data_IF_121174150140
#
_entry.id   IF_121174150140
#
_cell.length_a   1.000
_cell.length_b   1.000
_cell.length_c   1.000
_cell.angle_alpha   90.00
_cell.angle_beta   90.00
_cell.angle_gamma   90.00
#
_symmetry.space_group_name_H-M   'P 1'
#
loop_
_entity.id
_entity.type
_entity.pdbx_description
1 polymer ?
#
# COMPACT_ATOMS: atom_id res chain seq x y z
N UNK A 1 57.13 28.60 -18.79
CA UNK A 1 57.81 27.49 -17.98
C UNK A 1 56.87 26.03 -18.05
N UNK A 2 56.51 25.53 -19.07
CA UNK A 2 57.20 24.63 -20.13
C UNK A 2 57.39 23.58 -19.74
N UNK A 3 56.61 22.44 -20.88
CA UNK A 3 57.12 21.55 -21.74
C UNK A 3 58.12 20.96 -20.95
N UNK A 4 58.63 19.40 -21.82
CA UNK A 4 57.72 19.23 -23.36
C UNK A 4 57.88 17.55 -23.14
N UNK A 5 56.92 16.76 -24.37
CA UNK A 5 57.05 16.38 -25.60
C UNK A 5 56.22 14.82 -25.50
N UNK A 6 55.81 14.26 -27.02
CA UNK A 6 56.03 14.15 -28.46
C UNK A 6 55.16 13.47 -28.77
N UNK A 7 54.48 13.43 -29.78
CA UNK A 7 54.45 14.24 -31.07
C UNK A 7 52.46 14.12 -31.64
N UNK A 8 51.88 14.96 -32.02
CA UNK A 8 51.97 15.48 -33.73
C UNK A 8 51.75 13.86 -34.37
N UNK A 9 50.93 14.13 -35.76
CA UNK A 9 50.32 15.10 -36.62
C UNK A 9 48.81 15.13 -37.08
N UNK A 10 47.72 15.53 -37.29
CA UNK A 10 48.02 16.53 -38.74
C UNK A 10 47.89 15.36 -40.10
N UNK A 11 47.42 15.63 -41.24
CA UNK A 11 46.70 16.66 -41.70
C UNK A 11 45.22 16.43 -43.15
N UNK A 12 44.14 16.89 -43.07
CA UNK A 12 43.38 17.46 -43.92
C UNK A 12 43.16 17.10 -45.46
N UNK A 13 42.16 16.96 -45.83
CA UNK A 13 41.36 17.84 -47.14
C UNK A 13 42.22 17.94 -48.28
N UNK A 14 41.55 17.16 -49.92
CA UNK A 14 41.14 17.90 -50.83
C UNK A 14 40.64 16.81 -51.95
N UNK A 15 39.73 16.73 -52.73
CA UNK A 15 39.31 16.89 -53.75
C UNK A 15 39.70 16.63 -54.98
N UNK A 16 39.02 16.09 -56.24
CA UNK A 16 38.75 15.64 -57.40
C UNK A 16 39.78 14.55 -57.51
N UNK A 17 39.56 13.90 -58.77
CA UNK A 17 38.35 13.59 -59.79
C UNK A 17 38.27 13.49 -60.96
N UNK A 18 38.01 12.01 -61.87
CA UNK A 18 38.32 11.73 -62.82
C UNK A 18 37.23 10.48 -63.24
N UNK A 19 36.67 9.99 -64.46
CA UNK A 19 35.53 9.11 -65.01
C UNK A 19 36.29 7.99 -64.73
N UNK A 20 35.34 6.63 -64.85
CA UNK A 20 35.51 5.47 -65.56
C UNK A 20 34.02 4.72 -66.37
N UNK A 21 33.72 4.91 -66.95
CA UNK A 21 32.06 4.74 -67.72
C UNK A 21 31.95 2.94 -67.96
N UNK A 22 30.83 2.48 -67.66
CA UNK A 22 30.25 1.07 -68.11
C UNK A 22 31.03 -0.29 -67.67
N UNK A 23 30.46 -1.16 -67.96
CA UNK A 23 28.93 -1.60 -68.56
C UNK A 23 28.12 -2.79 -67.20
N UNK A 24 27.30 -2.51 -67.84
CA UNK A 24 25.91 -3.45 -66.76
C UNK A 24 26.29 -4.99 -66.69
N UNK A 25 26.08 -5.43 -65.72
CA UNK A 25 25.17 -6.79 -65.84
C UNK A 25 23.86 -6.45 -65.39
N UNK A 26 22.65 -7.31 -65.32
CA UNK A 26 21.44 -6.80 -65.07
C UNK A 26 20.51 -7.71 -64.07
N UNK A 27 20.76 -8.44 -63.31
CA UNK A 27 19.56 -9.04 -62.74
C UNK A 27 18.72 -8.50 -62.00
N UNK A 28 17.46 -9.08 -62.89
CA UNK A 28 15.85 -8.48 -62.23
C UNK A 28 15.65 -9.56 -61.42
N UNK A 29 15.55 -9.90 -60.24
CA UNK A 29 15.08 -10.58 -59.29
C UNK A 29 15.40 -9.98 -57.98
N UNK A 30 15.34 -8.71 -57.41
CA UNK A 30 15.09 -8.13 -56.02
C UNK A 30 14.29 -6.57 -55.86
N UNK A 31 13.31 -6.80 -56.44
CA UNK A 31 12.21 -5.75 -56.23
C UNK A 31 11.18 -6.21 -56.04
N UNK A 32 10.65 -7.49 -54.88
CA UNK A 32 9.85 -7.88 -54.43
C UNK A 32 9.70 -7.14 -52.95
N UNK A 33 9.71 -5.89 -52.81
CA UNK A 33 9.43 -4.90 -52.06
C UNK A 33 8.04 -5.03 -51.38
N UNK A 34 8.66 -5.62 -50.32
CA UNK A 34 7.60 -5.53 -49.09
C UNK A 34 7.25 -4.30 -48.54
N UNK A 35 6.28 -3.09 -49.11
CA UNK A 35 5.70 -2.08 -49.12
C UNK A 35 5.02 -2.42 -47.32
N UNK A 36 5.78 -2.76 -46.42
CA UNK A 36 5.14 -2.73 -44.77
C UNK A 36 4.85 -1.60 -44.61
N UNK A 37 3.36 -0.94 -44.78
CA UNK A 37 3.32 0.48 -43.87
C UNK A 37 3.40 -0.14 -42.40
N UNK A 38 4.45 0.96 -42.10
CA UNK A 38 4.45 1.51 -40.88
C UNK A 38 3.32 2.08 -40.38
N UNK A 39 1.91 1.21 -39.96
CA UNK A 39 0.87 2.17 -39.10
C UNK A 39 1.67 2.84 -38.05
N UNK A 40 1.54 3.35 -38.23
CA UNK A 40 2.13 4.50 -37.14
C UNK A 40 0.90 5.17 -36.11
N UNK A 41 0.79 4.92 -35.00
CA UNK A 41 -0.03 5.15 -33.86
C UNK A 41 0.40 6.87 -33.39
N UNK A 42 -0.33 7.55 -33.48
CA UNK A 42 0.15 8.85 -32.78
C UNK A 42 -0.89 9.57 -31.83
N UNK A 43 -0.04 9.64 -30.18
CA UNK A 43 -0.65 9.91 -29.24
C UNK A 43 -0.61 11.42 -29.35
N UNK A 44 -1.58 12.05 -28.67
CA UNK A 44 -1.80 13.93 -28.39
C UNK A 44 -1.92 14.09 -27.40
N UNK A 45 -1.12 14.58 -26.63
CA UNK A 45 -1.46 15.02 -25.44
C UNK A 45 -1.99 16.23 -25.19
N UNK A 46 -2.81 16.65 -24.39
CA UNK A 46 -3.68 17.99 -24.03
C UNK A 46 -3.70 18.38 -22.99
N UNK A 47 -2.52 19.14 -22.23
CA UNK A 47 -2.32 19.45 -21.23
C UNK A 47 -3.55 20.65 -20.17
N UNK A 48 -4.46 20.80 -21.02
CA UNK A 48 -5.90 21.59 -20.76
C UNK A 48 -7.01 20.56 -20.00
N UNK A 49 -6.90 19.29 -19.85
CA UNK A 49 -7.36 18.04 -19.34
C UNK A 49 -7.03 17.42 -18.65
N UNK A 50 -7.23 17.84 -17.20
CA UNK A 50 -7.22 17.41 -16.21
C UNK A 50 -8.17 15.99 -15.12
N UNK A 51 -7.31 15.53 -14.79
CA UNK A 51 -8.10 14.13 -13.98
C UNK A 51 -7.70 14.06 -12.37
N UNK A 52 -7.39 13.28 -11.89
CA UNK A 52 -6.97 12.81 -10.74
C UNK A 52 -5.75 13.79 -10.22
N UNK A 53 -5.98 13.83 -9.24
CA UNK A 53 -4.41 14.11 -8.50
C UNK A 53 -3.82 12.80 -7.60
N UNK A 54 -2.43 12.62 -8.04
CA UNK A 54 -2.00 11.45 -8.11
C UNK A 54 -1.29 11.68 -6.02
N UNK A 55 -2.05 11.21 -4.99
CA UNK A 55 -1.44 11.37 -3.76
C UNK A 55 -0.41 10.60 -3.44
N UNK A 56 -0.54 8.99 -3.58
CA UNK A 56 0.75 8.32 -3.58
C UNK A 56 0.82 7.27 -4.19
N UNK A 57 2.18 6.12 -4.05
CA UNK A 57 2.32 4.97 -4.05
C UNK A 57 2.77 4.72 -3.22
N UNK A 58 2.67 3.14 -2.71
CA UNK A 58 2.87 2.69 -1.15
C UNK A 58 2.67 1.50 -1.23
N UNK A 59 3.44 0.30 -0.26
CA UNK A 59 3.65 -1.12 0.06
C UNK A 59 2.48 -1.07 1.81
N UNK A 60 2.54 -2.88 2.10
CA UNK A 60 2.64 -2.82 3.31
C UNK A 60 3.39 -3.44 3.79
N UNK A 61 4.22 -3.43 5.33
CA UNK A 61 4.94 -3.84 5.74
C UNK A 61 4.52 -5.34 6.32
N UNK A 62 3.25 -5.54 6.16
CA UNK A 62 2.29 -6.62 6.76
C UNK A 62 2.61 -7.76 6.01
N UNK A 63 3.69 -9.09 6.47
CA UNK A 63 4.35 -9.40 7.72
C UNK A 63 5.37 -8.97 7.72
N UNK A 64 6.19 -8.95 6.53
CA UNK A 64 7.25 -9.74 6.41
C UNK A 64 8.47 -8.25 6.88
N UNK A 65 7.98 -7.21 7.40
CA UNK A 65 8.55 -6.09 8.18
C UNK A 65 8.83 -6.56 9.26
N UNK A 66 8.40 -7.49 10.45
CA UNK A 66 8.31 -7.98 10.99
C UNK A 66 9.62 -8.61 11.44
N UNK A 67 9.95 -9.31 10.24
CA UNK A 67 11.64 -10.31 10.39
C UNK A 67 12.33 -9.49 9.32
N UNK A 68 12.12 -8.83 8.48
CA UNK A 68 13.45 -7.87 7.40
C UNK A 68 13.87 -6.61 8.46
N UNK A 69 13.18 -6.04 8.94
CA UNK A 69 14.01 -5.02 10.35
C UNK A 69 14.90 -5.88 10.69
N UNK A 70 14.76 -7.27 10.93
CA UNK A 70 15.89 -7.59 12.05
C UNK A 70 17.07 -7.98 10.90
N UNK A 71 17.35 -7.97 9.59
CA UNK A 71 18.40 -8.71 8.59
C UNK A 71 19.52 -7.39 8.59
N UNK A 72 20.02 -7.41 9.98
CA UNK A 72 21.31 -6.48 10.36
C UNK A 72 22.49 -6.46 9.21
N UNK A 73 23.16 -7.86 9.05
CA UNK A 73 23.69 -8.27 8.36
C UNK A 73 24.25 -7.68 6.77
N UNK A 74 25.80 -7.51 6.39
CA UNK A 74 26.29 -6.30 5.98
C UNK A 74 25.84 -7.07 4.60
N UNK A 75 25.24 -6.68 3.24
CA UNK A 75 24.54 -7.26 1.81
C UNK A 75 25.76 -7.33 0.94
N UNK A 76 26.44 -7.93 0.50
CA UNK A 76 27.29 -8.50 -0.50
C UNK A 76 28.19 -7.13 -0.30
N UNK A 77 29.13 -7.40 0.61
CA UNK A 77 30.29 -6.42 0.62
C UNK A 77 30.03 -4.52 0.58
N UNK A 78 28.39 -4.10 0.32
CA UNK A 78 28.57 -3.20 0.21
C UNK A 78 28.57 -1.57 1.09
N UNK A 79 28.91 -2.59 2.91
CA UNK A 79 28.66 -1.42 3.94
C UNK A 79 27.41 -1.00 4.29
N UNK A 80 26.45 -1.87 3.65
CA UNK A 80 24.85 -1.74 3.82
C UNK A 80 24.13 -2.64 4.91
N UNK A 81 23.66 -2.98 5.71
CA UNK A 81 22.82 -4.30 6.17
C UNK A 81 21.86 -4.47 4.53
N UNK A 82 21.33 -5.87 4.79
CA UNK A 82 20.06 -6.13 3.88
C UNK A 82 19.07 -5.44 4.07
N UNK A 83 18.76 -5.28 5.43
CA UNK A 83 17.45 -4.52 5.76
C UNK A 83 17.67 -3.06 5.19
N UNK A 84 18.64 -2.36 5.30
CA UNK A 84 18.84 -1.08 4.75
C UNK A 84 19.52 -1.37 2.94
N UNK A 85 18.99 -2.19 2.84
CA UNK A 85 19.49 -2.19 0.43
C UNK A 85 17.84 -2.47 0.95
N UNK A 86 16.63 -3.31 1.23
CA UNK A 86 15.17 -3.31 0.73
C UNK A 86 14.42 -1.86 0.78
N UNK A 87 15.25 -1.78 2.25
CA UNK A 87 14.07 0.11 2.35
C UNK A 87 14.47 1.25 0.99
N UNK A 88 16.00 0.97 0.90
CA UNK A 88 16.43 1.80 0.24
C UNK A 88 15.75 1.38 -1.56
N UNK A 89 15.91 0.11 -1.92
CA UNK A 89 15.05 -0.39 -2.92
C UNK A 89 13.77 -0.02 -3.56
N UNK A 90 13.12 0.08 -1.65
CA UNK A 90 11.74 0.35 -2.09
C UNK A 90 11.18 2.23 -1.55
N UNK A 91 12.12 2.93 -1.11
CA UNK A 91 11.68 4.04 -0.67
C UNK A 91 12.72 5.14 -1.26
N UNK A 92 13.70 4.66 -1.28
CA UNK A 92 14.67 5.77 -2.12
C UNK A 92 14.58 5.86 -3.61
N UNK A 93 14.32 7.80 -4.18
CA UNK A 93 13.60 8.05 -5.31
C UNK A 93 14.59 8.43 -5.94
N UNK A 94 15.95 8.13 -5.53
CA UNK A 94 17.21 8.09 -6.69
C UNK A 94 17.95 6.43 -7.00
N UNK A 95 17.79 5.62 -5.85
CA UNK A 95 18.23 4.35 -5.99
C UNK A 95 17.42 3.15 -6.28
N UNK A 96 15.67 3.31 -5.54
CA UNK A 96 14.94 2.32 -5.30
C UNK A 96 13.98 2.97 -6.60
N UNK A 97 12.65 2.44 -6.33
CA UNK A 97 11.18 2.90 -6.90
C UNK A 97 10.60 3.88 -6.01
N UNK A 98 11.09 4.69 -4.98
CA UNK A 98 10.78 5.89 -4.70
C UNK A 98 9.33 6.20 -4.00
N UNK A 99 8.63 5.11 -3.82
CA UNK A 99 7.29 5.65 -2.55
C UNK A 99 7.34 6.07 -2.08
N UNK A 100 6.08 6.80 -1.82
CA UNK A 100 6.02 7.67 -0.75
C UNK A 100 4.92 7.47 0.04
N UNK A 101 4.27 5.89 0.16
CA UNK A 101 3.35 5.31 1.76
C UNK A 101 3.64 4.39 2.06
N UNK A 102 3.27 4.22 3.02
CA UNK A 102 3.76 3.25 4.27
C UNK A 102 2.48 2.54 4.43
N UNK A 103 2.12 1.41 4.45
CA UNK A 103 1.39 0.54 5.65
C UNK A 103 1.69 -0.05 6.32
N UNK A 104 1.64 0.28 7.91
CA UNK A 104 1.79 -0.38 9.15
C UNK A 104 0.86 -0.84 9.77
N UNK A 105 0.98 -2.21 9.97
CA UNK A 105 0.24 -3.14 11.19
C UNK A 105 0.18 -2.97 12.21
N UNK A 106 -1.33 -2.46 13.09
CA UNK A 106 -1.06 -2.22 14.41
C UNK A 106 -1.80 -3.80 14.82
N UNK A 107 -0.64 -4.52 15.26
CA UNK A 107 -1.08 -6.51 15.41
C UNK A 107 -2.26 -6.30 16.70
N UNK A 108 -3.28 -7.10 16.62
CA UNK A 108 -3.51 -7.94 17.80
C UNK A 108 -2.97 -8.37 18.65
N UNK A 109 -2.03 -9.37 18.63
CA UNK A 109 -1.32 -9.88 19.51
C UNK A 109 -1.34 -11.75 19.56
N UNK A 110 -2.03 -11.87 18.26
CA UNK A 110 -1.34 -13.44 17.89
C UNK A 110 -0.16 -14.02 18.16
N UNK A 111 1.31 -12.81 17.93
CA UNK A 111 2.17 -13.13 18.10
C UNK A 111 2.84 -13.86 19.71
N UNK A 112 1.98 -12.62 20.74
CA UNK A 112 2.23 -12.78 21.96
C UNK A 112 1.67 -14.04 22.60
N UNK A 113 0.09 -14.85 22.31
CA UNK A 113 -0.66 -15.27 22.99
C UNK A 113 -0.34 -16.85 22.42
N UNK A 114 -0.04 -16.67 20.90
CA UNK A 114 0.25 -17.93 19.96
C UNK A 114 -1.39 -18.42 19.70
N UNK A 115 -2.52 -18.27 19.98
CA UNK A 115 -3.85 -18.56 19.96
C UNK A 115 -4.67 -18.58 18.55
N UNK A 116 -5.40 -19.40 17.91
CA UNK A 116 -5.64 -19.00 16.66
C UNK A 116 -5.04 -20.14 15.87
N UNK A 117 -5.24 -20.83 14.41
CA UNK A 117 -4.89 -21.47 13.22
C UNK A 117 -4.37 -20.59 12.08
N UNK A 118 -2.69 -21.03 12.23
CA UNK A 118 -2.49 -19.78 11.37
C UNK A 118 -1.34 -21.18 10.78
N UNK A 119 -1.28 -21.16 9.66
CA UNK A 119 -0.40 -22.12 8.34
C UNK A 119 0.92 -21.61 8.57
N UNK A 120 0.76 -20.73 8.49
CA UNK A 120 1.94 -20.01 8.10
C UNK A 120 2.39 -19.05 10.09
N UNK A 121 3.45 -18.90 10.19
CA UNK A 121 3.53 -18.42 11.68
C UNK A 121 4.06 -16.71 11.69
N UNK A 122 4.64 -16.95 10.31
CA UNK A 122 5.09 -15.60 9.78
C UNK A 122 3.77 -14.36 9.93
N UNK A 123 2.53 -14.98 9.87
CA UNK A 123 1.27 -14.36 9.59
C UNK A 123 0.34 -13.56 11.02
N UNK A 124 0.88 -13.96 11.97
CA UNK A 124 1.06 -13.26 13.19
C UNK A 124 1.75 -12.21 13.71
N UNK A 125 0.88 -10.99 14.51
CA UNK A 125 1.70 -10.03 15.09
C UNK A 125 1.67 -9.73 16.42
N UNK A 126 2.47 -9.44 17.22
CA UNK A 126 2.36 -8.52 18.00
C UNK A 126 1.61 -7.42 18.72
N UNK A 127 1.11 -7.32 19.52
CA UNK A 127 0.61 -6.11 20.46
C UNK A 127 1.45 -5.38 21.17
N UNK A 128 1.27 -3.83 21.20
CA UNK A 128 2.05 -2.87 21.84
C UNK A 128 1.25 -3.33 23.25
N UNK A 129 0.07 -3.15 23.24
CA UNK A 129 -0.58 -3.58 24.86
C UNK A 129 -0.39 -4.89 25.32
N UNK A 130 0.09 -4.82 26.20
CA UNK A 130 0.58 -5.96 27.52
C UNK A 130 -0.83 -6.13 28.09
N UNK A 131 -1.53 -4.84 28.62
CA UNK A 131 -2.97 -5.06 29.75
C UNK A 131 -3.89 -4.14 29.37
N UNK A 132 -4.92 -4.15 29.20
CA UNK A 132 -5.70 -2.40 29.56
C UNK A 132 -5.01 -0.93 29.46
N UNK A 133 -4.49 -0.54 28.54
CA UNK A 133 -3.67 0.89 28.31
C UNK A 133 -2.63 0.94 29.28
N UNK A 134 -1.24 -0.30 29.14
CA UNK A 134 -0.34 -0.54 29.79
C UNK A 134 0.60 -0.90 28.46
N UNK A 135 1.49 -0.13 27.94
CA UNK A 135 2.34 -0.57 26.43
C UNK A 135 3.63 -0.30 27.03
N UNK A 136 4.06 -1.96 26.07
CA UNK A 136 5.51 -2.04 25.66
C UNK A 136 5.52 -1.32 24.42
N UNK A 137 6.40 -0.58 24.38
CA UNK A 137 6.97 0.36 22.77
C UNK A 137 8.13 -0.69 22.44
N UNK A 138 8.68 -1.48 23.20
CA UNK A 138 10.05 -2.50 22.41
C UNK A 138 9.43 -3.29 21.56
N UNK A 139 8.54 -3.56 21.50
CA UNK A 139 7.49 -4.31 20.43
C UNK A 139 7.26 -4.28 18.96
N UNK A 140 7.78 -5.44 18.63
CA UNK A 140 7.45 -5.58 17.12
C UNK A 140 8.69 -3.99 16.40
N UNK A 141 9.60 -4.56 17.01
CA UNK A 141 10.75 -3.50 16.84
C UNK A 141 11.58 -3.46 15.43
N UNK A 142 11.46 -4.54 14.77
CA UNK A 142 12.01 -4.66 13.44
C UNK A 142 10.68 -4.26 12.68
N UNK A 143 9.74 -4.28 12.86
CA UNK A 143 8.50 -3.22 11.75
C UNK A 143 8.18 -2.02 12.00
N UNK A 144 8.67 -1.59 13.17
CA UNK A 144 8.73 -0.38 13.97
C UNK A 144 9.78 0.25 13.13
N UNK A 145 11.31 -0.30 13.32
CA UNK A 145 12.47 0.15 12.78
C UNK A 145 12.50 -0.05 11.05
N UNK A 146 11.43 -0.96 10.00
CA UNK A 146 11.42 -0.45 9.04
C UNK A 146 10.04 0.65 8.72
N UNK A 147 9.37 0.75 9.63
CA UNK A 147 8.70 2.31 9.01
C UNK A 147 9.19 3.15 9.40
N UNK A 148 10.25 3.48 10.56
CA UNK A 148 11.00 4.90 11.27
C UNK A 148 11.88 4.76 9.16
N UNK A 149 12.69 3.58 8.97
CA UNK A 149 13.61 3.66 7.63
C UNK A 149 12.93 4.03 7.06
N UNK A 150 11.58 4.07 6.86
CA UNK A 150 10.71 4.32 5.03
C UNK A 150 10.55 5.88 4.98
N UNK A 151 10.41 6.48 6.67
CA UNK A 151 10.00 7.94 6.89
C UNK A 151 11.47 8.28 6.52
N UNK A 152 12.62 7.80 7.33
CA UNK A 152 13.81 8.55 6.87
C UNK A 152 14.07 9.14 4.94
N UNK A 153 13.88 7.37 4.33
CA UNK A 153 13.97 7.47 3.15
C UNK A 153 13.04 8.42 2.46
N UNK A 154 11.87 9.19 3.01
CA UNK A 154 10.87 10.12 2.37
C UNK A 154 9.62 9.66 1.89
N UNK A 155 9.61 8.94 3.15
CA UNK A 155 7.49 8.54 3.23
C UNK A 155 7.11 9.49 3.90
N UNK A 156 5.86 10.13 3.16
CA UNK A 156 5.20 11.49 3.36
C UNK A 156 3.56 10.75 4.36
N UNK A 157 3.50 9.77 4.14
CA UNK A 157 2.16 9.24 4.36
C UNK A 157 2.46 7.90 5.17
N UNK A 158 2.47 8.04 6.23
CA UNK A 158 2.08 6.66 7.02
C UNK A 158 0.68 6.69 7.56
N UNK A 159 -0.23 5.14 6.81
CA UNK A 159 -1.07 4.33 7.29
C UNK A 159 -1.03 3.45 8.34
N UNK A 160 -2.08 3.83 9.71
CA UNK A 160 -1.56 2.90 10.93
C UNK A 160 -3.22 1.57 10.27
N UNK A 161 -2.86 0.55 9.91
CA UNK A 161 -3.97 -0.02 9.99
C UNK A 161 -4.33 -1.55 10.68
N UNK A 162 -5.19 -1.84 11.09
CA UNK A 162 -5.84 -3.00 11.73
C UNK A 162 -6.32 -4.38 10.91
N UNK A 163 -5.72 -5.40 10.53
CA UNK A 163 -6.43 -6.83 10.57
C UNK A 163 -7.72 -7.01 11.59
N UNK A 164 -7.26 -7.00 12.78
CA UNK A 164 -8.42 -7.13 14.04
C UNK A 164 -8.31 -6.46 15.29
N UNK A 165 -9.57 -6.54 15.99
CA UNK A 165 -9.03 -5.87 17.35
C UNK A 165 -8.21 -6.70 17.91
N UNK A 166 -7.61 -6.14 19.14
CA UNK A 166 -6.84 -6.55 20.37
C UNK A 166 -7.66 -7.80 20.96
N UNK A 167 -6.87 -8.98 20.96
CA UNK A 167 -7.41 -10.43 21.29
C UNK A 167 -8.15 -10.41 22.47
N UNK A 168 -7.83 -9.21 23.67
CA UNK A 168 -8.60 -9.17 24.45
C UNK A 168 -10.22 -8.15 24.72
N UNK A 169 -10.07 -8.08 23.55
CA UNK A 169 -11.48 -7.15 22.82
C UNK A 169 -12.55 -8.06 22.23
N UNK A 170 -11.37 -9.02 21.76
CA UNK A 170 -12.37 -10.35 20.54
C UNK A 170 -13.41 -11.22 21.50
N UNK A 171 -14.52 -11.80 20.95
CA UNK A 171 -15.33 -12.59 21.33
C UNK A 171 -14.73 -13.62 21.75
N UNK A 172 -13.82 -15.11 20.87
CA UNK A 172 -13.72 -15.80 20.85
C UNK A 172 -11.85 -15.37 21.69
N UNK A 173 -11.51 -14.33 22.52
CA UNK A 173 -10.27 -14.47 22.43
C UNK A 173 -9.25 -14.40 21.89
N UNK A 174 -9.41 -14.38 20.01
CA UNK A 174 -8.33 -14.73 19.29
C UNK A 174 -8.35 -13.63 17.97
N UNK A 175 -7.32 -13.44 17.68
CA UNK A 175 -7.35 -11.91 16.64
C UNK A 175 -7.94 -13.12 15.03
N UNK A 176 -8.77 -13.74 14.92
CA UNK A 176 -9.25 -14.58 13.86
C UNK A 176 -10.50 -14.69 14.51
N UNK A 177 -11.81 -15.28 14.09
CA UNK A 177 -12.88 -15.56 13.71
C UNK A 177 -12.63 -16.93 14.25
N UNK A 178 -14.19 -17.36 15.18
CA UNK A 178 -13.99 -18.66 15.04
C UNK A 178 -14.62 -19.26 13.68
N UNK A 179 -14.48 -20.73 13.33
CA UNK A 179 -15.15 -21.08 11.95
C UNK A 179 -16.55 -21.06 12.21
N UNK A 180 -17.19 -21.07 11.56
CA UNK A 180 -19.01 -20.97 11.62
C UNK A 180 -19.62 -19.83 11.95
N UNK A 181 -18.69 -19.00 12.84
CA UNK A 181 -19.01 -17.49 13.42
C UNK A 181 -18.54 -16.58 12.21
N UNK A 182 -19.73 -15.38 12.69
CA UNK A 182 -19.77 -14.34 11.96
C UNK A 182 -19.04 -12.81 12.51
N UNK A 183 -19.00 -13.09 13.55
CA UNK A 183 -18.25 -11.74 14.47
C UNK A 183 -17.44 -12.18 15.39
N UNK A 184 -16.13 -11.38 15.49
CA UNK A 184 -15.09 -11.43 16.86
C UNK A 184 -15.29 -10.47 17.18
N UNK A 185 -16.32 -9.44 17.01
CA UNK A 185 -16.09 -8.00 18.87
C UNK A 185 -17.31 -7.68 18.99
N UNK A 186 -17.86 -7.37 20.19
CA UNK A 186 -18.79 -7.07 20.40
C UNK A 186 -19.18 -5.36 20.54
N UNK A 187 -19.96 -4.59 19.85
CA UNK A 187 -20.34 -3.29 19.70
C UNK A 187 -19.95 -2.25 21.26
N UNK A 188 -19.76 -3.24 22.41
CA UNK A 188 -18.89 -2.20 23.64
C UNK A 188 -17.95 -1.81 24.03
N UNK A 189 -17.12 -3.24 22.71
CA UNK A 189 -15.63 -3.20 22.98
C UNK A 189 -14.91 -2.30 21.74
N UNK A 190 -16.09 -1.38 20.61
CA UNK A 190 -15.44 -0.90 19.97
C UNK A 190 -15.21 0.72 20.46
N UNK A 191 -15.42 1.09 21.28
CA UNK A 191 -14.66 2.65 22.40
C UNK A 191 -13.09 1.96 22.42
N UNK A 192 -13.27 0.97 23.49
CA UNK A 192 -11.57 0.12 23.88
C UNK A 192 -10.93 0.15 22.44
N UNK A 193 -11.08 -0.24 21.62
CA UNK A 193 -10.71 -0.49 20.41
C UNK A 193 -9.95 0.73 19.51
N UNK A 194 -10.88 1.62 19.74
CA UNK A 194 -10.23 3.09 19.32
C UNK A 194 -9.39 3.87 20.21
N UNK A 195 -9.72 3.93 21.25
CA UNK A 195 -8.86 3.76 22.67
C UNK A 195 -7.03 3.26 21.86
N UNK A 196 -7.42 2.08 22.41
CA UNK A 196 -6.24 1.19 21.89
C UNK A 196 -5.14 2.10 20.52
N UNK A 197 -6.01 1.75 19.44
CA UNK A 197 -5.37 2.63 18.15
C UNK A 197 -4.80 4.01 17.78
N UNK A 198 -6.20 5.06 18.99
CA UNK A 198 -5.32 5.72 19.04
C UNK A 198 -4.07 6.35 20.25
N UNK A 199 -4.13 5.42 20.86
CA UNK A 199 -2.67 5.67 21.62
C UNK A 199 -1.33 5.16 20.63
N UNK A 200 -1.11 4.29 20.07
CA UNK A 200 -0.36 3.80 19.41
C UNK A 200 -0.22 4.80 18.18
N UNK A 201 -1.35 5.51 17.74
CA UNK A 201 -0.87 7.27 16.83
C UNK A 201 -0.18 8.01 16.99
N UNK A 202 -0.79 8.16 18.38
CA UNK A 202 -0.34 9.26 19.31
C UNK A 202 1.55 9.17 19.79
N UNK A 203 1.99 8.09 19.86
CA UNK A 203 3.05 7.10 19.98
C UNK A 203 3.61 7.51 19.24
N UNK A 204 3.67 7.65 17.87
CA UNK A 204 4.04 7.30 16.19
C UNK A 204 4.00 9.14 15.83
N UNK A 205 3.05 9.86 16.10
CA UNK A 205 2.93 11.01 15.91
C UNK A 205 3.97 11.80 16.64
N UNK A 206 3.80 11.53 17.96
CA UNK A 206 4.75 12.31 18.86
C UNK A 206 6.39 12.07 18.91
N UNK A 207 6.40 10.81 17.93
CA UNK A 207 7.69 10.16 17.41
C UNK A 207 8.52 11.05 16.48
N UNK A 208 7.61 11.75 15.88
CA UNK A 208 7.56 12.95 14.30
C UNK A 208 7.21 11.22 13.20
N UNK A 209 6.49 10.34 12.78
CA UNK A 209 6.03 9.95 12.12
C UNK A 209 4.86 10.19 11.54
N UNK A 210 4.95 10.42 9.82
CA UNK A 210 3.94 11.26 9.39
C UNK A 210 2.79 10.18 9.12
N UNK A 211 1.91 10.05 10.16
CA UNK A 211 0.92 9.23 10.10
C UNK A 211 -0.12 10.56 9.11
N UNK A 212 -1.00 9.69 8.30
CA UNK A 212 -2.36 9.88 7.96
C UNK A 212 -3.17 9.51 7.78
N UNK A 213 -3.56 8.33 8.14
CA UNK A 213 -4.97 7.73 7.69
C UNK A 213 -4.96 6.75 9.12
N UNK A 214 -5.79 6.66 9.64
CA UNK A 214 -6.36 4.98 10.37
C UNK A 214 -7.18 4.56 9.99
N UNK A 215 -6.91 3.34 9.47
CA UNK A 215 -7.66 2.28 8.86
C UNK A 215 -8.32 1.37 9.64
N UNK A 216 -9.38 1.20 10.48
CA UNK A 216 -9.83 0.15 11.75
C UNK A 216 -10.00 -1.07 11.19
N UNK A 217 -9.94 -1.50 9.83
CA UNK A 217 -10.81 -2.79 9.01
C UNK A 217 -10.36 -2.92 8.00
N UNK A 218 -10.31 -4.51 7.94
CA UNK A 218 -9.19 -5.00 6.98
C UNK A 218 -10.63 -5.91 6.05
N UNK A 219 -11.05 -6.50 5.17
CA UNK A 219 -11.80 -6.87 3.97
C UNK A 219 -12.88 -7.59 4.67
N UNK A 220 -14.12 -6.37 5.31
CA UNK A 220 -15.15 -6.80 6.37
C UNK A 220 -15.78 -7.77 5.77
N UNK A 221 -16.23 -8.10 4.18
CA UNK A 221 -16.79 -9.16 4.00
C UNK A 221 -16.61 -10.77 3.68
N UNK A 222 -15.56 -10.85 4.20
CA UNK A 222 -14.29 -11.69 4.64
C UNK A 222 -14.68 -12.92 6.14
N UNK A 223 -14.60 -14.08 5.80
CA UNK A 223 -15.20 -15.24 7.27
C UNK A 223 -13.92 -14.67 8.11
N UNK A 224 -12.79 -14.70 7.52
CA UNK A 224 -11.65 -14.85 8.69
C UNK A 224 -11.04 -15.62 9.75
N UNK A 225 -11.48 -16.75 9.41
CA UNK A 225 -11.83 -17.66 10.59
C UNK A 225 -10.52 -18.77 10.96
N UNK A 226 -9.53 -18.35 9.65
CA UNK A 226 -7.76 -19.11 10.25
C UNK A 226 -7.00 -18.28 8.93
N UNK A 227 -5.85 -18.72 9.35
CA UNK A 227 -4.52 -18.32 8.36
C UNK A 227 -3.70 -17.23 8.92
N UNK A 228 -4.85 -16.26 9.53
CA UNK A 228 -3.95 -14.76 9.36
C UNK A 228 -4.71 -13.77 10.78
N UNK A 229 -4.58 -12.74 11.36
CA UNK A 229 -5.54 -12.11 11.73
C UNK A 229 -6.22 -11.06 10.69
N UNK A 230 -7.82 -11.58 11.40
CA UNK A 230 -8.76 -10.62 10.72
C UNK A 230 -10.19 -10.79 11.73
N UNK A 231 -10.93 -9.63 11.28
CA UNK A 231 -12.20 -10.01 11.30
C UNK A 231 -13.38 -9.64 11.04
N UNK A 232 -14.72 -10.71 10.14
CA UNK A 232 -15.63 -10.33 9.74
C UNK A 232 -16.60 -9.08 10.63
N UNK A 233 -17.34 -8.44 9.46
CA UNK A 233 -17.96 -6.99 9.58
C UNK A 233 -19.43 -7.17 8.84
N UNK A 234 -20.15 -7.84 9.35
CA UNK A 234 -21.40 -7.10 8.58
C UNK A 234 -21.50 -5.83 7.89
N UNK A 235 -22.29 -5.26 7.19
CA UNK A 235 -22.10 -3.63 6.39
C UNK A 235 -22.75 -3.19 7.38
N UNK A 236 -23.76 -3.29 7.69
CA UNK A 236 -25.11 -2.78 9.05
C UNK A 236 -24.62 -2.35 10.13
N UNK A 237 -22.87 -2.87 10.31
CA UNK A 237 -22.13 -2.71 11.78
C UNK A 237 -20.99 -1.80 11.60
N UNK A 238 -20.01 -1.65 10.41
CA UNK A 238 -18.89 -0.82 10.06
C UNK A 238 -19.05 0.40 10.25
N UNK A 239 -20.31 1.08 10.31
CA UNK A 239 -20.42 2.73 10.37
C UNK A 239 -20.48 2.99 11.92
N UNK A 240 -20.95 2.12 13.13
CA UNK A 240 -20.59 1.82 14.37
C UNK A 240 -18.30 1.89 14.78
N UNK A 241 -18.44 1.33 14.36
CA UNK A 241 -16.86 1.14 14.34
C UNK A 241 -16.22 2.60 14.23
N UNK A 242 -16.37 2.49 12.87
CA UNK A 242 -15.80 4.06 12.45
C UNK A 242 -16.52 5.43 12.76
N UNK A 243 -17.49 4.98 13.42
CA UNK A 243 -18.10 6.26 14.77
C UNK A 243 -17.32 6.16 16.27
N UNK A 244 -17.06 5.35 16.46
CA UNK A 244 -16.54 4.85 17.73
C UNK A 244 -14.68 5.67 17.37
N UNK A 245 -14.22 5.24 16.51
CA UNK A 245 -12.88 5.58 15.93
C UNK A 245 -12.96 7.24 15.85
N UNK A 246 -13.85 7.72 14.96
CA UNK A 246 -14.08 9.10 14.98
C UNK A 246 -14.24 9.84 16.25
N UNK A 247 -15.15 9.51 16.79
CA UNK A 247 -15.10 10.66 18.12
C UNK A 247 -14.55 10.30 19.24
N UNK A 248 -13.52 9.09 19.18
CA UNK A 248 -12.22 9.00 19.95
C UNK A 248 -11.02 9.99 18.78
N UNK A 249 -10.50 9.81 17.97
CA UNK A 249 -9.57 10.68 16.85
C UNK A 249 -10.18 11.94 17.44
N UNK A 250 -10.97 12.80 17.54
CA UNK A 250 -11.86 14.18 17.28
C UNK A 250 -11.78 14.76 19.07
N UNK A 251 -11.23 13.34 20.11
CA UNK A 251 -10.84 13.88 21.00
C UNK A 251 -9.52 13.90 21.36
N UNK A 252 -8.55 13.94 20.61
CA UNK A 252 -7.18 13.58 20.73
C UNK A 252 -6.20 14.93 20.14
N UNK A 253 -6.24 15.68 20.46
CA UNK A 253 -5.66 17.29 20.06
C UNK A 253 -3.99 16.97 19.52
N UNK A 254 -3.37 15.89 20.19
CA UNK A 254 -1.94 15.33 19.46
C UNK A 254 -1.81 14.94 17.68
N UNK A 255 -3.51 14.45 17.37
CA UNK A 255 -3.56 13.44 16.19
C UNK A 255 -4.25 14.45 15.09
N UNK A 256 -3.98 15.98 15.24
CA UNK A 256 -4.82 16.93 14.12
C UNK A 256 -4.29 16.97 13.53
N UNK A 257 -4.55 16.39 12.04
CA UNK A 257 -4.21 16.36 10.70
C UNK A 257 -4.27 14.83 10.44
N UNK A 258 -4.54 14.08 11.20
CA UNK A 258 -4.98 12.55 10.83
C UNK A 258 -6.32 12.01 10.46
N UNK A 259 -6.66 11.49 9.28
CA UNK A 259 -7.92 11.30 9.01
C UNK A 259 -8.11 9.65 9.47
N UNK A 260 -9.42 9.02 9.26
CA UNK A 260 -9.91 7.99 8.89
C UNK A 260 -9.73 7.47 7.61
N UNK A 261 -9.02 5.78 6.91
CA UNK A 261 -9.98 5.54 5.80
C UNK A 261 -10.58 4.67 5.45
N UNK A 262 -10.87 3.60 4.61
CA UNK A 262 -12.01 2.66 4.56
C UNK A 262 -12.96 2.41 3.49
N UNK A 263 -13.98 1.71 3.24
CA UNK A 263 -13.71 0.46 4.29
C UNK A 263 -13.08 -0.80 3.73
N UNK A 264 -11.99 -0.37 3.24
CA UNK A 264 -10.77 -1.22 2.46
C UNK A 264 -11.64 -2.62 2.37
N UNK A 265 -12.54 -2.49 0.86
CA UNK A 265 -13.52 -4.10 0.75
C UNK A 265 -12.57 -4.39 -0.30
N UNK A 266 -12.10 -5.79 0.30
CA UNK A 266 -11.65 -6.67 -0.78
C UNK A 266 -11.70 -6.89 -2.19
N UNK A 267 -12.77 -5.99 -2.60
CA UNK A 267 -13.15 -5.94 -4.43
C UNK A 267 -13.83 -4.71 -4.69
N UNK A 268 -13.79 -4.60 -5.78
CA UNK A 268 -14.88 -3.76 -6.28
C UNK A 268 -16.13 -4.07 -6.81
N UNK A 269 -16.61 -5.16 -6.37
CA UNK A 269 -17.87 -5.56 -6.80
C UNK A 269 -18.69 -6.38 -5.46
N UNK A 270 -19.37 -7.01 -5.61
CA UNK A 270 -20.06 -7.79 -4.32
C UNK A 270 -20.79 -6.83 -3.51
N UNK A 271 -20.35 -6.66 -2.34
CA UNK A 271 -20.79 -6.13 -1.07
C UNK A 271 -20.39 -4.66 -1.08
N UNK A 272 -18.91 -4.41 -2.11
CA UNK A 272 -18.11 -3.03 -1.46
C UNK A 272 -19.05 -2.11 -1.80
N UNK A 273 -20.14 -1.65 -2.57
CA UNK A 273 -21.02 -0.66 -2.49
C UNK A 273 -22.26 -0.84 -1.28
N UNK A 274 -22.12 -1.63 -0.54
CA UNK A 274 -22.79 -2.02 0.73
C UNK A 274 -21.93 -1.13 1.81
N UNK A 275 -20.56 -1.38 1.47
CA UNK A 275 -19.34 -1.38 2.80
C UNK A 275 -19.43 0.49 2.79
N UNK A 276 -19.14 1.02 1.70
CA UNK A 276 -19.23 2.28 0.60
C UNK A 276 -20.28 2.71 1.29
N UNK A 277 -21.60 2.52 1.22
CA UNK A 277 -22.50 3.04 1.43
C UNK A 277 -23.08 3.33 2.93
N UNK A 278 -22.26 2.40 4.03
CA UNK A 278 -22.39 2.04 5.05
C UNK A 278 -21.75 3.61 6.08
N UNK A 279 -20.32 3.90 4.64
CA UNK A 279 -19.61 5.12 5.23
C UNK A 279 -20.62 6.20 4.97
N UNK A 280 -20.57 6.54 3.94
CA UNK A 280 -20.73 8.02 2.97
C UNK A 280 -22.63 8.16 3.35
N UNK A 281 -23.14 7.25 3.87
CA UNK A 281 -25.16 7.54 4.34
C UNK A 281 -25.07 7.88 5.76
N UNK A 282 -23.60 7.91 6.58
CA UNK A 282 -23.83 8.28 7.76
C UNK A 282 -23.34 9.91 7.31
N UNK A 283 -24.35 10.72 8.22
CA UNK A 283 -24.07 12.09 7.82
C UNK A 283 -22.78 12.43 8.56
N UNK A 284 -22.08 12.20 9.64
CA UNK A 284 -21.08 12.63 10.25
C UNK A 284 -19.70 11.47 9.92
N UNK A 285 -19.83 10.27 9.41
CA UNK A 285 -19.02 10.15 8.57
C UNK A 285 -18.98 10.46 7.36
N UNK A 286 -19.30 10.87 6.56
CA UNK A 286 -19.70 10.95 5.58
C UNK A 286 -18.70 13.15 5.57
N UNK A 287 -19.13 13.68 6.84
CA UNK A 287 -18.10 15.10 6.36
C UNK A 287 -17.05 14.57 7.45
N UNK A 288 -16.38 13.37 6.63
CA UNK A 288 -14.99 13.65 7.72
C UNK A 288 -14.17 12.28 6.54
N UNK A 289 -14.79 11.43 5.59
CA UNK A 289 -14.20 10.66 4.39
C UNK A 289 -14.28 11.62 3.11
N UNK A 290 -13.39 12.32 2.78
CA UNK A 290 -12.91 12.52 0.98
C UNK A 290 -12.76 11.42 0.41
N UNK A 291 -11.51 10.36 0.78
CA UNK A 291 -11.52 8.82 0.17
C UNK A 291 -12.29 7.95 0.81
N UNK A 292 -12.46 6.58 -0.70
CA UNK A 292 -12.55 5.65 -0.06
C UNK A 292 -11.45 4.43 -0.90
N UNK A 293 -11.12 4.07 -0.01
CA UNK A 293 -10.33 2.79 0.40
C UNK A 293 -10.75 1.30 -0.29
N UNK A 294 -10.45 1.00 -1.08
CA UNK A 294 -11.16 -0.62 -1.93
C UNK A 294 -9.45 -1.84 -1.92
N UNK A 295 -9.12 -2.70 -1.77
CA UNK A 295 -8.76 -3.40 -2.43
C UNK A 295 -8.98 -4.27 -4.19
N UNK A 296 -7.62 -4.79 -4.54
CA UNK A 296 -7.79 -4.92 -5.97
C UNK A 296 -8.87 -6.18 -6.99
N UNK A 297 -8.50 -7.28 -5.16
CA UNK A 297 -8.69 -8.71 -5.81
C UNK A 297 -9.97 -8.99 -6.51
N UNK A 298 -10.37 -9.72 -6.94
CA UNK A 298 -11.18 -10.57 -7.80
C UNK A 298 -12.26 -9.61 -8.85
N UNK A 299 -11.41 -8.46 -9.48
CA UNK A 299 -12.20 -7.29 -9.90
C UNK A 299 -11.44 -7.04 -11.20
N UNK A 300 -12.04 -7.22 -12.45
CA UNK A 300 -11.98 -7.06 -13.65
C UNK A 300 -11.90 -5.39 -13.79
N UNK A 301 -11.90 -5.13 -15.15
CA UNK A 301 -11.84 -3.74 -16.13
C UNK A 301 -13.55 -3.37 -15.77
N UNK A 302 -14.34 -4.16 -16.04
CA UNK A 302 -15.82 -4.00 -15.88
C UNK A 302 -15.90 -3.72 -14.42
N UNK A 303 -15.78 -4.74 -13.30
CA UNK A 303 -16.17 -4.18 -12.52
C UNK A 303 -16.01 -3.09 -11.88
N UNK A 304 -14.36 -2.72 -11.82
CA UNK A 304 -14.45 -1.66 -11.25
C UNK A 304 -14.34 -0.58 -12.13
N UNK A 305 -15.24 -0.19 -13.52
CA UNK A 305 -15.95 0.33 -13.81
C UNK A 305 -17.44 1.30 -13.50
N UNK A 306 -17.67 -0.34 -13.22
CA UNK A 306 -19.26 -0.70 -12.66
C UNK A 306 -19.12 0.45 -11.48
N UNK A 307 -17.94 0.07 -10.83
CA UNK A 307 -17.92 0.66 -9.42
C UNK A 307 -17.66 2.30 -9.40
N UNK A 308 -17.37 2.98 -10.71
CA UNK A 308 -16.67 3.77 -10.48
C UNK A 308 -17.60 4.80 -11.11
N UNK A 309 -18.55 4.27 -11.85
CA UNK A 309 -19.77 4.94 -12.65
C UNK A 309 -20.96 5.07 -11.04
N UNK A 310 -21.16 4.12 -10.37
CA UNK A 310 -22.11 4.11 -9.12
C UNK A 310 -21.41 4.80 -8.07
N UNK A 311 -19.97 5.45 -8.21
CA UNK A 311 -19.47 6.45 -6.85
C UNK A 311 -19.87 7.80 -7.74
N UNK A 312 -19.57 7.92 -9.35
CA UNK A 312 -19.70 9.30 -10.17
C UNK A 312 -21.38 9.97 -9.84
N UNK A 313 -22.30 9.11 -9.62
CA UNK A 313 -23.62 9.40 -9.61
C UNK A 313 -24.44 9.46 -8.13
N UNK A 314 -23.54 9.06 -7.55
CA UNK A 314 -24.09 8.96 -5.66
C UNK A 314 -23.37 9.92 -4.94
N UNK A 315 -21.91 9.97 -4.77
CA UNK A 315 -20.70 10.89 -3.88
C UNK A 315 -19.78 10.81 -5.58
N UNK A 316 -19.58 11.94 -6.14
CA UNK A 316 -19.09 12.47 -7.11
C UNK A 316 -17.81 13.45 -6.61
N UNK A 317 -17.81 13.74 -5.43
CA UNK A 317 -16.88 14.25 -5.16
C UNK A 317 -15.63 13.76 -3.94
N UNK A 318 -16.11 11.86 -4.03
CA UNK A 318 -15.44 11.38 -3.21
C UNK A 318 -14.43 10.64 -3.96
N UNK A 319 -13.10 10.29 -3.17
CA UNK A 319 -11.76 10.44 -4.07
C UNK A 319 -11.54 8.55 -4.23
N UNK A 320 -10.88 7.97 -5.13
CA UNK A 320 -10.81 6.60 -5.09
C UNK A 320 -9.15 5.69 -4.64
N UNK A 321 -9.00 5.36 -3.64
CA UNK A 321 -7.83 4.59 -3.43
C UNK A 321 -8.15 3.28 -3.61
N UNK A 322 -7.07 2.77 -4.33
CA UNK A 322 -6.50 1.28 -4.61
C UNK A 322 -5.45 0.92 -3.32
N UNK A 323 -6.04 0.43 -2.53
CA UNK A 323 -5.14 0.60 -1.05
C UNK A 323 -4.62 -0.79 -0.75
N UNK A 324 -5.10 -1.92 -1.28
CA UNK A 324 -4.40 -3.17 -1.36
C UNK A 324 -4.35 -3.90 -2.71
N UNK A 325 -3.33 -4.74 -3.32
CA UNK A 325 -2.96 -5.55 -4.34
C UNK A 325 -2.03 -6.40 -4.32
N UNK A 326 -1.74 -7.71 -4.33
CA UNK A 326 -0.85 -8.42 -4.87
C UNK A 326 -1.31 -9.23 -5.64
N UNK A 327 -0.11 -10.40 -6.35
CA UNK A 327 -0.84 -11.50 -7.10
C UNK A 327 -1.48 -12.95 -6.76
N UNK A 328 -2.85 -13.42 -6.52
CA UNK A 328 -3.07 -14.02 -5.91
C UNK A 328 -3.32 -15.41 -6.91
N UNK A 329 -2.77 -16.38 -6.05
CA UNK A 329 -2.98 -17.65 -6.87
C UNK A 329 -4.27 -18.99 -6.55
N UNK A 330 -5.08 -18.81 -6.92
CA UNK A 330 -6.27 -19.75 -5.90
C UNK A 330 -6.88 -18.98 -4.99
N UNK A 331 -6.44 -18.20 -4.77
CA UNK A 331 -7.42 -17.23 -3.51
C UNK A 331 -6.13 -17.63 -2.35
N UNK A 332 -4.74 -18.01 -2.92
CA UNK A 332 -3.84 -17.75 -1.83
C UNK A 332 -3.06 -16.65 -2.21
N UNK A 333 -2.33 -16.08 -1.34
CA UNK A 333 -0.93 -15.63 -1.84
C UNK A 333 -0.02 -16.67 -1.71
N UNK A 334 1.14 -16.99 -2.70
CA UNK A 334 1.72 -18.24 -2.91
C UNK A 334 3.51 -17.77 -3.09
N UNK A 335 3.79 -16.63 -2.32
CA UNK A 335 4.93 -15.99 -2.50
C UNK A 335 6.10 -16.54 -0.91
#
# INVERSE_FOLDING_TARGET
MENCMMKRMCAAIICLGALLMGCSYNDNSKENIMNQREDTIAFTFNPSVQYQIIESFGTSGCWWSQYVGGWDKEYKDTGRSVRDEIAMLLFDKEYGIGLTCYRYNVGAGSADSKRGTYWDTHRRAESFETAPGVYDWNKDDNAVWFMKKAVELGVQEVVLFSNSPPERLTINGMAQVSAGEKKNILPENYDDFAVYVMDVAEHFVGEGVPVKFISPINEPQWDWFEGQEGCHYEPSKIAKVYRAFLEELESRPALSGVSLSGPESGEWKGDAVAYTSAILNDTVLNSHFDTIDNHSYWSDTASKAAYKRWIDANFPNVKLRMSEWCEMVNGSDVT
#
